data_IF_893439485743
#
_entry.id   IF_893439485743
#
_cell.length_a   1.000
_cell.length_b   1.000
_cell.length_c   1.000
_cell.angle_alpha   90.00
_cell.angle_beta   90.00
_cell.angle_gamma   90.00
#
_symmetry.space_group_name_H-M   'P 1'
#
loop_
_entity.id
_entity.type
_entity.pdbx_description
1 polymer ?
#
# COMPACT_ATOMS: atom_id res chain seq x y z
N UNK A 1 2.23 37.19 -6.94
CA UNK A 1 1.97 36.11 -5.91
C UNK A 1 3.09 34.96 -6.38
N UNK A 2 3.69 34.58 -5.70
CA UNK A 2 5.16 33.98 -5.51
C UNK A 2 4.50 32.61 -5.68
N UNK A 3 4.22 31.20 -6.32
CA UNK A 3 3.82 30.14 -6.50
C UNK A 3 5.29 29.37 -5.46
N UNK A 4 5.06 29.02 -4.20
CA UNK A 4 6.09 28.39 -4.05
C UNK A 4 6.15 26.83 -3.91
N UNK A 5 6.58 26.59 -5.62
CA UNK A 5 6.59 25.17 -6.12
C UNK A 5 8.23 24.80 -5.65
N UNK A 6 8.60 23.81 -5.30
CA UNK A 6 9.82 23.30 -4.84
C UNK A 6 10.59 22.74 -3.71
N UNK A 7 9.40 22.95 -2.55
CA UNK A 7 10.17 22.54 -1.24
C UNK A 7 9.99 21.03 -0.78
N UNK A 8 8.45 20.32 -1.79
CA UNK A 8 8.42 19.19 -1.39
C UNK A 8 8.77 18.18 -1.86
N UNK A 9 9.69 18.26 -3.34
CA UNK A 9 10.14 17.53 -4.62
C UNK A 9 11.39 16.72 -4.00
N UNK A 10 12.10 17.72 -3.41
CA UNK A 10 13.15 17.32 -2.53
C UNK A 10 13.06 16.26 -1.23
N UNK A 11 11.76 16.28 -0.74
CA UNK A 11 10.94 15.42 0.16
C UNK A 11 10.71 13.93 -0.10
N UNK A 12 11.10 13.41 -1.36
CA UNK A 12 10.08 12.45 -2.24
C UNK A 12 11.07 11.47 -2.42
N UNK A 13 10.64 10.18 -1.89
CA UNK A 13 11.17 8.94 -1.87
C UNK A 13 11.24 8.25 -3.37
N UNK A 14 12.93 8.39 -3.98
CA UNK A 14 12.59 8.12 -5.78
C UNK A 14 12.06 6.42 -5.72
N UNK A 15 11.63 5.74 -4.35
CA UNK A 15 11.33 4.27 -4.58
C UNK A 15 9.71 4.33 -4.77
N UNK A 16 9.58 4.90 -3.70
CA UNK A 16 7.44 4.74 -3.38
C UNK A 16 6.85 6.36 -3.81
N UNK A 17 8.04 6.91 -4.88
CA UNK A 17 7.04 8.57 -4.97
C UNK A 17 6.19 9.43 -4.39
N UNK A 18 6.33 8.89 -2.84
CA UNK A 18 5.79 9.36 -1.81
C UNK A 18 6.93 10.40 -0.76
N UNK A 19 6.25 11.21 0.06
CA UNK A 19 7.31 11.58 1.07
C UNK A 19 7.96 10.63 1.95
N UNK A 20 9.06 11.11 2.46
CA UNK A 20 9.99 9.89 3.02
C UNK A 20 8.93 9.20 4.25
N UNK A 21 8.75 8.20 4.64
CA UNK A 21 8.65 7.61 6.25
C UNK A 21 9.75 7.24 6.20
N UNK A 22 10.04 7.32 7.83
CA UNK A 22 10.80 6.94 8.06
C UNK A 22 12.30 7.09 7.50
N UNK A 23 12.97 8.37 7.01
CA UNK A 23 13.92 8.03 5.53
C UNK A 23 15.88 7.74 6.59
N UNK A 24 16.19 6.55 6.07
CA UNK A 24 17.77 6.14 6.22
C UNK A 24 18.61 6.46 5.26
N UNK A 25 19.71 6.76 5.50
CA UNK A 25 20.88 7.05 4.59
C UNK A 25 21.49 5.60 4.36
N UNK A 26 22.04 5.21 3.09
CA UNK A 26 22.37 4.93 2.94
C UNK A 26 24.44 5.02 2.50
N UNK A 27 25.27 4.55 2.90
CA UNK A 27 27.07 5.21 3.11
C UNK A 27 27.47 6.05 1.71
N UNK A 28 26.81 5.94 0.84
CA UNK A 28 26.38 6.89 -0.46
C UNK A 28 25.55 8.17 -0.49
N UNK A 29 25.37 8.28 0.73
CA UNK A 29 24.32 9.88 1.33
C UNK A 29 22.59 9.81 0.72
N UNK A 30 22.55 8.80 0.17
CA UNK A 30 21.36 8.59 -0.80
C UNK A 30 20.20 8.03 0.06
N UNK A 31 19.20 9.18 0.71
CA UNK A 31 18.20 8.65 1.23
C UNK A 31 17.07 8.02 0.69
N UNK A 32 16.21 6.87 1.39
CA UNK A 32 15.27 6.27 1.14
C UNK A 32 14.03 5.83 2.13
N UNK A 33 13.19 5.89 1.99
CA UNK A 33 12.49 5.17 3.13
C UNK A 33 12.57 3.89 3.66
N UNK A 34 12.81 3.67 5.49
CA UNK A 34 13.16 1.75 5.38
C UNK A 34 12.21 0.78 5.23
N UNK A 35 11.15 1.20 4.62
CA UNK A 35 10.27 -0.27 4.21
C UNK A 35 10.58 -0.05 2.64
N UNK A 36 10.77 0.97 1.77
CA UNK A 36 11.57 0.68 0.63
C UNK A 36 12.93 -0.06 0.65
N UNK A 37 14.20 0.12 1.18
CA UNK A 37 14.99 -0.56 1.21
C UNK A 37 14.74 -2.03 1.45
N UNK A 38 14.27 -2.37 2.51
CA UNK A 38 13.27 -3.60 2.98
C UNK A 38 13.05 -4.46 2.18
N UNK A 39 12.47 -3.75 1.14
CA UNK A 39 11.79 -4.47 0.36
C UNK A 39 12.48 -4.62 -1.15
N UNK A 40 13.18 -3.76 -1.22
CA UNK A 40 14.53 -4.34 -2.32
C UNK A 40 15.46 -5.23 -2.33
N UNK A 41 16.19 -5.01 -0.87
CA UNK A 41 16.88 -6.01 -0.23
C UNK A 41 16.41 -7.43 -0.72
N UNK A 42 15.03 -7.11 -0.22
CA UNK A 42 14.50 -9.04 -0.44
C UNK A 42 13.81 -9.00 -1.68
N UNK A 43 13.95 -8.55 -2.69
CA UNK A 43 13.62 -8.59 -4.07
C UNK A 43 14.97 -9.29 -4.55
N UNK A 44 15.66 -8.42 -4.28
CA UNK A 44 17.43 -8.81 -4.60
C UNK A 44 17.67 -10.14 -3.61
N UNK A 45 17.03 -10.86 -3.31
CA UNK A 45 16.59 -12.30 -2.83
C UNK A 45 16.44 -13.62 -3.95
N UNK A 46 15.30 -13.02 -4.02
CA UNK A 46 14.15 -14.10 -4.82
C UNK A 46 14.91 -13.98 -6.37
N UNK A 47 15.91 -13.05 -6.84
CA UNK A 47 16.37 -13.42 -8.00
C UNK A 47 17.90 -13.96 -8.24
N UNK A 48 18.32 -13.99 -6.98
CA UNK A 48 19.54 -14.92 -6.76
C UNK A 48 19.09 -16.52 -6.31
N UNK A 49 17.94 -16.85 -6.81
CA UNK A 49 17.07 -17.95 -5.74
C UNK A 49 16.53 -19.05 -7.17
N UNK A 50 17.48 -18.83 -8.23
CA UNK A 50 16.79 -19.27 -9.45
C UNK A 50 17.00 -21.07 -9.76
N UNK A 51 16.00 -21.62 -9.10
CA UNK A 51 15.79 -23.14 -9.83
C UNK A 51 15.93 -23.14 -11.21
N UNK A 52 16.62 -22.84 -11.61
CA UNK A 52 16.84 -22.84 -13.29
C UNK A 52 17.50 -24.02 -13.82
N UNK A 53 18.71 -24.43 -12.76
CA UNK A 53 19.16 -25.95 -13.76
C UNK A 53 18.11 -26.92 -13.67
N UNK A 54 17.74 -27.02 -15.28
CA UNK A 54 17.28 -28.53 -15.47
C UNK A 54 18.39 -28.84 -16.07
N UNK A 55 19.09 -29.87 -15.48
CA UNK A 55 20.15 -30.75 -15.95
C UNK A 55 19.10 -31.30 -16.80
N UNK A 56 19.96 -30.89 -18.42
CA UNK A 56 19.51 -32.42 -19.69
C UNK A 56 20.34 -33.22 -19.31
N UNK A 57 19.52 -34.81 -19.47
CA UNK A 57 19.87 -35.99 -18.72
C UNK A 57 20.85 -36.63 -20.24
N UNK A 58 22.07 -36.30 -20.29
CA UNK A 58 23.12 -36.63 -21.38
C UNK A 58 24.70 -36.95 -20.69
N UNK A 59 24.14 -38.39 -20.78
CA UNK A 59 25.33 -39.52 -20.66
C UNK A 59 27.23 -39.07 -20.51
N UNK A 60 27.33 -39.95 -19.51
CA UNK A 60 28.88 -40.49 -19.55
C UNK A 60 30.12 -39.96 -19.79
N UNK A 61 30.68 -40.27 -18.17
CA UNK A 61 32.58 -40.38 -17.88
C UNK A 61 33.45 -38.86 -18.21
N UNK A 62 33.64 -38.47 -17.17
CA UNK A 62 34.59 -39.20 -16.72
C UNK A 62 35.20 -38.08 -15.60
N UNK A 63 36.07 -38.84 -14.41
CA UNK A 63 36.69 -38.14 -13.03
C UNK A 63 37.52 -37.22 -12.61
N UNK A 64 38.21 -36.16 -12.25
CA UNK A 64 39.25 -35.74 -11.45
C UNK A 64 38.52 -34.73 -10.33
N UNK A 65 39.14 -35.13 -9.34
CA UNK A 65 39.82 -33.88 -8.26
C UNK A 65 39.16 -32.57 -8.31
N UNK A 66 38.94 -31.94 -6.85
CA UNK A 66 39.26 -31.47 -6.11
C UNK A 66 38.77 -30.02 -5.84
N UNK A 67 38.38 -29.25 -4.74
CA UNK A 67 38.15 -28.02 -4.31
C UNK A 67 36.75 -27.69 -4.33
N UNK A 68 35.83 -27.15 -2.79
CA UNK A 68 35.05 -26.61 -3.06
C UNK A 68 34.00 -27.32 -2.19
N UNK A 69 34.12 -27.57 -0.84
CA UNK A 69 32.74 -27.21 -0.45
C UNK A 69 32.84 -26.24 0.17
N UNK A 70 32.15 -25.09 -0.28
CA UNK A 70 31.87 -24.24 0.27
C UNK A 70 30.36 -23.95 0.64
N UNK A 71 30.50 -24.97 2.41
CA UNK A 71 29.71 -25.30 3.37
C UNK A 71 29.46 -23.51 3.97
N UNK A 72 28.48 -22.69 2.99
CA UNK A 72 28.36 -21.24 2.97
C UNK A 72 26.95 -20.98 3.58
N UNK A 73 26.23 -21.47 4.02
CA UNK A 73 25.65 -21.12 5.05
C UNK A 73 25.03 -19.90 5.36
N UNK A 74 25.20 -18.87 4.46
CA UNK A 74 25.54 -17.58 4.20
C UNK A 74 24.08 -16.79 4.94
N UNK A 75 24.10 -16.44 6.54
CA UNK A 75 23.53 -15.78 6.88
C UNK A 75 22.91 -14.72 5.88
N UNK A 76 21.39 -14.39 5.95
CA UNK A 76 20.64 -13.55 5.81
C UNK A 76 21.06 -12.14 5.46
N UNK A 77 21.67 -11.86 6.30
CA UNK A 77 22.50 -10.65 7.34
C UNK A 77 23.69 -9.92 5.76
N UNK A 78 24.50 -11.11 5.62
CA UNK A 78 25.90 -11.03 4.95
C UNK A 78 25.69 -10.70 4.01
N UNK A 79 24.35 -10.57 3.07
CA UNK A 79 24.44 -9.98 1.73
C UNK A 79 24.80 -8.34 1.69
N UNK A 80 25.20 -7.94 0.53
CA UNK A 80 25.36 -6.47 0.77
C UNK A 80 23.91 -5.31 0.16
N UNK A 81 23.97 -4.76 0.89
CA UNK A 81 22.69 -3.47 -0.01
C UNK A 81 23.35 -3.05 -1.16
N UNK A 82 22.57 -2.68 -2.11
CA UNK A 82 22.90 -2.07 -3.72
C UNK A 82 21.69 -0.79 -3.56
N UNK A 83 21.93 0.15 -3.67
CA UNK A 83 21.76 1.99 -3.75
C UNK A 83 20.74 1.70 -4.52
N UNK A 84 19.89 2.23 -5.20
CA UNK A 84 18.88 2.02 -6.05
C UNK A 84 18.91 3.49 -6.79
N UNK A 85 19.98 4.12 -6.53
CA UNK A 85 19.77 5.07 -7.20
C UNK A 85 21.50 5.48 -7.94
N UNK A 86 22.43 5.24 -7.06
CA UNK A 86 24.32 5.04 -7.23
C UNK A 86 24.73 3.53 -8.07
N UNK A 87 23.73 2.84 -7.76
CA UNK A 87 24.39 1.38 -7.57
C UNK A 87 25.88 0.75 -7.09
N UNK A 88 26.11 1.66 -5.64
CA UNK A 88 27.23 1.84 -5.18
C UNK A 88 26.67 0.21 -3.71
N UNK A 89 27.54 -0.92 -3.44
CA UNK A 89 27.34 -2.09 -2.72
C UNK A 89 27.71 -1.58 -1.20
N UNK A 90 27.19 -1.99 -0.50
CA UNK A 90 27.48 -2.17 1.15
C UNK A 90 26.98 -3.25 1.79
N UNK A 91 28.18 -3.73 2.59
CA UNK A 91 28.08 -4.95 3.28
C UNK A 91 27.13 -4.23 4.69
N UNK A 92 25.85 -4.99 5.05
CA UNK A 92 25.37 -5.21 6.21
C UNK A 92 26.09 -5.64 7.59
N UNK A 93 25.71 -4.76 8.23
CA UNK A 93 25.96 -5.49 9.76
C UNK A 93 25.20 -6.55 10.18
N UNK A 94 25.19 -7.13 11.71
CA UNK A 94 23.65 -8.55 11.91
C UNK A 94 22.81 -7.97 12.23
N UNK A 95 22.69 -6.02 12.38
CA UNK A 95 21.28 -5.67 12.36
C UNK A 95 20.62 -5.60 11.08
N UNK A 96 21.08 -6.02 9.84
CA UNK A 96 20.89 -5.78 8.28
C UNK A 96 20.58 -4.37 8.57
N UNK A 97 19.59 -3.80 7.38
CA UNK A 97 18.90 -2.66 6.97
C UNK A 97 18.39 -2.05 8.23
N UNK A 98 18.48 -2.68 9.54
CA UNK A 98 17.77 -1.72 10.95
C UNK A 98 18.53 -1.19 11.32
N UNK A 99 20.17 -1.55 11.50
CA UNK A 99 20.90 -0.99 11.81
C UNK A 99 21.81 0.72 10.96
N UNK A 100 21.02 0.49 9.85
CA UNK A 100 21.38 1.68 8.74
C UNK A 100 20.94 3.07 9.36
N UNK A 101 22.08 4.38 9.56
CA UNK A 101 21.46 5.29 10.22
C UNK A 101 19.99 6.36 9.88
N UNK A 102 18.97 6.58 10.12
CA UNK A 102 18.30 7.18 10.07
C UNK A 102 18.60 8.63 9.80
N UNK A 103 18.04 9.71 8.89
CA UNK A 103 17.96 11.20 8.31
C UNK A 103 17.23 11.74 9.45
N UNK A 104 17.61 11.77 10.80
CA UNK A 104 16.31 12.55 11.30
C UNK A 104 16.31 13.96 11.15
N UNK A 105 17.23 14.60 10.61
CA UNK A 105 17.06 16.35 10.20
C UNK A 105 16.20 16.12 8.75
N UNK A 106 16.37 14.89 8.17
CA UNK A 106 14.95 14.94 6.86
C UNK A 106 13.41 14.97 7.81
N UNK A 107 13.77 14.04 8.68
CA UNK A 107 12.27 13.49 9.48
C UNK A 107 11.89 14.55 10.46
N UNK A 108 12.90 15.84 10.88
CA UNK A 108 12.33 16.75 11.50
C UNK A 108 11.52 17.62 10.77
N UNK A 109 12.17 17.90 9.59
CA UNK A 109 12.10 18.83 8.56
C UNK A 109 10.60 18.69 7.65
N UNK A 110 10.55 16.96 7.34
CA UNK A 110 9.34 16.51 7.17
C UNK A 110 8.23 16.85 8.29
N UNK A 111 8.69 16.67 9.26
CA UNK A 111 6.84 16.59 10.60
C UNK A 111 6.52 18.35 10.63
N UNK A 112 8.07 19.33 10.48
CA UNK A 112 7.22 20.61 10.69
C UNK A 112 6.59 20.75 9.57
N UNK A 113 6.51 20.26 8.08
CA UNK A 113 6.17 20.87 6.92
C UNK A 113 4.56 19.86 7.19
N UNK A 114 4.69 18.94 7.90
CA UNK A 114 3.17 17.95 8.20
C UNK A 114 2.33 18.97 9.34
N UNK A 115 2.84 19.52 10.52
CA UNK A 115 2.13 20.23 11.27
C UNK A 115 2.11 21.52 10.96
N UNK A 116 2.77 22.35 9.99
CA UNK A 116 2.64 23.99 9.41
C UNK A 116 1.50 23.08 8.13
N UNK A 117 0.85 22.31 7.56
CA UNK A 117 0.27 21.63 6.63
C UNK A 117 -1.28 21.59 7.85
N UNK A 118 -1.14 20.79 9.11
CA UNK A 118 -2.01 20.82 10.00
C UNK A 118 -2.62 21.67 10.93
N UNK A 119 -1.58 22.97 10.95
CA UNK A 119 -1.87 24.40 11.42
C UNK A 119 -2.96 24.91 10.28
N UNK A 120 -2.77 24.69 9.12
CA UNK A 120 -3.57 24.89 7.76
C UNK A 120 -5.24 24.19 7.55
N UNK A 121 -5.23 23.10 8.78
CA UNK A 121 -6.24 21.95 8.70
C UNK A 121 -7.67 22.89 8.70
N UNK A 122 -8.27 23.12 7.42
CA UNK A 122 -9.94 23.27 7.16
C UNK A 122 -10.73 22.89 8.41
N UNK A 123 -11.16 23.86 9.20
CA UNK A 123 -11.98 23.58 10.41
C UNK A 123 -13.35 23.85 9.97
N UNK A 124 -14.56 22.99 10.79
CA UNK A 124 -15.61 23.07 10.50
C UNK A 124 -16.43 24.32 10.58
N UNK A 125 -17.08 24.66 9.52
CA UNK A 125 -18.04 26.23 9.74
C UNK A 125 -19.20 25.95 10.62
N UNK A 126 -19.88 24.45 10.75
CA UNK A 126 -21.12 24.28 11.30
C UNK A 126 -21.07 23.59 12.60
N UNK A 127 -19.47 24.12 13.14
CA UNK A 127 -19.36 23.50 14.82
C UNK A 127 -19.82 24.51 15.66
N UNK A 128 -20.61 24.73 16.22
CA UNK A 128 -20.67 25.69 17.98
C UNK A 128 -19.70 25.33 18.89
N UNK A 129 -18.75 24.54 18.94
CA UNK A 129 -17.94 24.27 19.65
C UNK A 129 -16.91 25.28 19.61
N UNK A 130 -16.24 26.03 20.36
CA UNK A 130 -15.13 26.40 20.30
C UNK A 130 -13.58 26.17 21.10
N UNK A 131 -12.70 25.76 20.26
CA UNK A 131 -12.23 25.78 18.68
C UNK A 131 -13.02 25.26 17.98
N UNK A 132 -13.68 25.27 17.34
CA UNK A 132 -13.98 24.97 15.79
C UNK A 132 -13.29 23.52 15.66
N UNK A 133 -13.91 22.04 15.75
CA UNK A 133 -13.87 20.67 14.97
C UNK A 133 -13.18 20.96 13.82
N UNK A 134 -12.15 19.75 13.51
CA UNK A 134 -11.12 20.05 12.08
C UNK A 134 -12.43 19.55 11.21
N UNK A 135 -12.62 20.31 9.86
CA UNK A 135 -13.18 19.10 9.24
C UNK A 135 -12.53 17.44 8.29
N UNK A 136 -13.37 17.22 8.10
CA UNK A 136 -12.96 16.06 7.64
C UNK A 136 -13.56 15.54 6.34
N UNK A 137 -15.40 16.31 5.71
CA UNK A 137 -15.63 16.31 5.16
C UNK A 137 -15.93 17.67 4.37
N UNK A 138 -15.74 17.81 3.21
CA UNK A 138 -16.21 19.24 2.32
C UNK A 138 -17.33 18.95 1.23
N UNK A 139 -18.52 19.75 0.89
CA UNK A 139 -19.44 19.22 0.38
C UNK A 139 -19.12 20.37 -0.75
N UNK A 140 -18.81 19.72 -1.98
CA UNK A 140 -18.45 20.96 -3.39
C UNK A 140 -19.19 22.29 -3.44
N UNK A 141 -21.10 21.37 -3.52
CA UNK A 141 -22.02 22.17 -4.18
C UNK A 141 -22.92 22.71 -3.03
N UNK A 142 -22.48 21.98 -1.87
CA UNK A 142 -22.80 23.65 -0.56
C UNK A 142 -21.89 24.26 -0.29
N UNK A 143 -20.36 24.09 -0.81
CA UNK A 143 -19.56 25.13 -0.56
C UNK A 143 -19.34 25.27 0.99
N UNK A 144 -19.58 24.36 1.55
CA UNK A 144 -19.47 23.82 3.39
C UNK A 144 -18.34 23.17 3.65
N UNK A 145 -17.71 23.34 5.20
CA UNK A 145 -17.12 21.83 5.32
C UNK A 145 -17.37 21.63 6.72
N UNK A 146 -17.24 20.36 6.90
CA UNK A 146 -17.68 19.65 8.13
C UNK A 146 -16.93 18.86 8.77
N UNK A 147 -16.84 18.72 10.38
CA UNK A 147 -16.55 17.46 11.23
C UNK A 147 -17.46 16.08 11.30
N UNK A 148 -17.06 15.25 11.25
CA UNK A 148 -17.44 13.60 10.68
C UNK A 148 -19.29 13.88 11.57
N UNK A 149 -18.95 14.49 12.66
CA UNK A 149 -20.29 14.86 13.01
C UNK A 149 -21.29 15.43 12.90
N UNK A 150 -20.99 16.43 12.61
CA UNK A 150 -22.24 17.81 11.80
C UNK A 150 -22.37 17.11 10.22
N UNK A 151 -21.39 16.45 9.48
CA UNK A 151 -21.78 15.74 8.20
C UNK A 151 -22.96 15.03 8.56
N UNK A 152 -22.57 13.77 9.54
CA UNK A 152 -23.62 12.94 9.69
C UNK A 152 -25.07 13.42 10.33
N UNK A 153 -25.01 14.38 11.18
CA UNK A 153 -25.85 14.64 11.33
C UNK A 153 -27.02 15.58 10.10
N UNK A 154 -26.22 16.65 9.76
CA UNK A 154 -26.80 17.74 9.32
C UNK A 154 -26.44 17.89 7.37
N UNK A 155 -26.11 17.13 6.82
CA UNK A 155 -25.90 16.61 5.75
C UNK A 155 -26.00 14.68 5.31
N UNK A 156 -26.87 13.80 5.79
CA UNK A 156 -27.16 13.00 5.27
C UNK A 156 -27.86 12.57 4.30
N UNK A 157 -26.78 11.62 3.16
CA UNK A 157 -26.96 10.55 1.98
C UNK A 157 -28.02 10.45 1.59
N UNK A 158 -29.08 11.39 1.95
CA UNK A 158 -31.14 10.96 1.60
C UNK A 158 -31.60 12.11 1.21
N UNK A 159 -32.50 11.62 0.44
CA UNK A 159 -33.53 12.80 0.03
C UNK A 159 -32.83 13.93 -0.96
N UNK A 160 -32.54 15.13 -1.57
CA UNK A 160 -32.02 16.20 -1.87
C UNK A 160 -30.45 16.10 -1.88
N UNK A 161 -29.74 15.70 -0.99
CA UNK A 161 -28.46 15.61 -0.66
C UNK A 161 -27.49 14.36 -1.17
N UNK A 162 -28.24 13.55 -1.72
CA UNK A 162 -27.89 12.36 -2.01
C UNK A 162 -27.21 12.24 -3.32
N UNK A 163 -26.80 13.44 -4.11
CA UNK A 163 -25.86 13.49 -5.66
C UNK A 163 -24.85 14.32 -5.11
N UNK A 164 -24.85 14.81 -3.53
CA UNK A 164 -23.71 16.28 -3.43
C UNK A 164 -22.25 15.46 -3.43
N UNK A 165 -21.32 16.29 -4.44
CA UNK A 165 -20.09 15.79 -4.21
C UNK A 165 -19.37 15.79 -3.01
N UNK A 166 -18.63 15.21 -2.26
CA UNK A 166 -18.24 15.03 -0.96
C UNK A 166 -17.03 14.53 -1.36
N UNK A 167 -15.84 15.72 -0.75
CA UNK A 167 -14.76 15.27 -1.10
C UNK A 167 -13.73 15.35 0.94
N UNK A 168 -12.83 14.42 0.63
CA UNK A 168 -12.16 14.98 1.90
C UNK A 168 -11.78 16.55 2.31
N UNK A 169 -11.90 16.94 3.61
CA UNK A 169 -11.08 17.97 3.46
C UNK A 169 -9.54 18.06 3.73
N UNK A 170 -9.05 16.84 4.71
CA UNK A 170 -8.19 17.19 5.10
C UNK A 170 -6.72 15.94 4.76
N UNK A 171 -6.90 15.25 3.92
CA UNK A 171 -6.35 14.07 3.03
C UNK A 171 -4.73 15.00 3.39
N UNK A 172 -4.36 13.75 4.35
CA UNK A 172 -2.64 13.84 4.43
C UNK A 172 -2.42 12.91 3.24
N UNK A 173 -1.63 13.01 2.80
CA UNK A 173 -0.97 12.42 1.32
C UNK A 173 -0.89 10.84 2.02
N UNK A 174 -0.72 10.02 0.98
CA UNK A 174 -0.99 8.33 1.02
C UNK A 174 0.47 7.96 2.05
N UNK A 175 0.57 7.85 3.16
CA UNK A 175 1.72 7.41 3.95
C UNK A 175 1.99 6.02 3.28
N UNK A 176 3.09 5.45 2.85
CA UNK A 176 3.83 4.65 1.98
C UNK A 176 2.80 3.08 2.03
N UNK A 177 1.79 2.87 1.81
CA UNK A 177 1.11 2.02 1.68
C UNK A 177 1.25 1.32 -0.01
N UNK A 178 2.30 0.64 -0.50
CA UNK A 178 2.04 -0.04 -1.07
C UNK A 178 1.59 -0.31 -2.25
N UNK A 179 0.48 -0.27 -3.17
CA UNK A 179 0.01 -0.74 -3.85
C UNK A 179 0.68 -1.96 -4.77
N UNK A 180 1.89 -2.66 -4.82
CA UNK A 180 2.37 -2.88 -6.15
C UNK A 180 3.36 -4.61 -6.20
N UNK A 181 3.00 -4.54 -4.50
CA UNK A 181 3.16 -6.31 -4.35
C UNK A 181 2.59 -7.14 -3.45
N UNK A 182 1.39 -6.86 -4.07
CA UNK A 182 0.66 -8.34 -3.46
C UNK A 182 0.59 -9.48 -4.25
N UNK A 183 1.36 -10.23 -3.42
CA UNK A 183 2.22 -11.88 -4.26
C UNK A 183 1.39 -12.92 -4.03
N UNK A 184 0.49 -12.58 -3.50
CA UNK A 184 -0.52 -13.98 -2.41
C UNK A 184 -1.83 -13.93 -3.24
N UNK A 185 -2.15 -14.06 -4.46
CA UNK A 185 -3.93 -14.26 -5.07
C UNK A 185 -3.64 -14.13 -6.53
N UNK A 186 -2.61 -15.02 -7.08
CA UNK A 186 -2.44 -15.31 -8.55
C UNK A 186 -1.64 -16.51 -8.70
N UNK A 187 -2.38 -17.36 -7.97
CA UNK A 187 -2.35 -19.00 -8.16
C UNK A 187 -3.42 -20.10 -7.30
N UNK A 188 -4.23 -20.39 -7.83
CA UNK A 188 -4.66 -20.71 -9.38
C UNK A 188 -6.67 -20.19 -9.92
N UNK A 189 -6.79 -19.13 -10.73
CA UNK A 189 -8.07 -19.12 -11.19
C UNK A 189 -7.93 -19.40 -13.28
N UNK A 190 -7.62 -20.61 -13.08
CA UNK A 190 -7.31 -21.26 -14.91
C UNK A 190 -9.11 -21.25 -14.97
N UNK A 191 -9.98 -19.77 -15.80
CA UNK A 191 -10.72 -19.88 -16.67
C UNK A 191 -10.87 -20.96 -17.69
N UNK A 192 -12.35 -21.12 -18.02
CA UNK A 192 -12.54 -21.99 -19.20
C UNK A 192 -11.97 -23.22 -19.74
N UNK A 193 -13.26 -23.75 -19.23
CA UNK A 193 -13.43 -25.17 -19.88
C UNK A 193 -14.86 -25.60 -20.16
N UNK A 194 -15.33 -24.45 -21.57
CA UNK A 194 -16.86 -24.71 -21.77
C UNK A 194 -16.84 -26.37 -22.08
N UNK A 195 -18.34 -26.68 -21.53
CA UNK A 195 -19.00 -28.03 -21.69
C UNK A 195 -20.78 -27.79 -22.45
N UNK A 196 -20.98 -28.20 -22.98
CA UNK A 196 -22.71 -28.72 -23.49
C UNK A 196 -22.25 -29.98 -22.96
N UNK A 197 -23.37 -30.48 -22.50
CA UNK A 197 -24.63 -31.14 -23.63
C UNK A 197 -25.43 -31.61 -22.51
N UNK A 198 -27.04 -31.98 -22.86
CA UNK A 198 -28.06 -32.16 -22.22
C UNK A 198 -28.47 -33.35 -22.17
N UNK A 199 -28.74 -33.97 -21.29
CA UNK A 199 -30.01 -35.45 -21.29
C UNK A 199 -31.15 -34.75 -19.93
N UNK A 200 -32.27 -35.72 -20.24
CA UNK A 200 -33.30 -35.93 -19.59
C UNK A 200 -33.27 -36.80 -18.24
N UNK A 201 -34.36 -36.28 -17.29
CA UNK A 201 -35.47 -37.27 -17.25
C UNK A 201 -35.85 -37.10 -15.62
N UNK A 202 -37.36 -37.10 -14.84
CA UNK A 202 -38.37 -37.14 -14.05
C UNK A 202 -37.78 -36.49 -12.94
N UNK A 203 -38.97 -36.68 -11.88
CA UNK A 203 -40.06 -36.90 -11.57
C UNK A 203 -40.47 -37.41 -10.18
N UNK A 204 -41.50 -36.60 -9.42
CA UNK A 204 -42.89 -35.88 -9.28
C UNK A 204 -43.32 -35.09 -8.02
N UNK A 205 -44.20 -34.58 -8.15
CA UNK A 205 -45.20 -34.12 -6.93
C UNK A 205 -44.72 -32.62 -6.86
N UNK A 206 -45.92 -32.06 -6.97
CA UNK A 206 -47.51 -31.63 -6.01
C UNK A 206 -47.36 -31.37 -4.66
N UNK A 207 -47.86 -30.98 -3.55
CA UNK A 207 -49.44 -30.67 -3.51
C UNK A 207 -49.49 -29.33 -3.12
N UNK A 208 -50.90 -28.33 -3.95
CA UNK A 208 -51.03 -27.44 -3.17
C UNK A 208 -51.42 -26.44 -2.21
N UNK A 209 -50.84 -25.91 -1.26
CA UNK A 209 -51.92 -24.59 -0.47
C UNK A 209 -51.37 -23.11 -0.78
N UNK A 210 -52.82 -22.85 -1.20
CA UNK A 210 -53.22 -21.16 -0.73
C UNK A 210 -54.62 -21.32 -0.18
N UNK A 211 -55.75 -20.54 -0.09
CA UNK A 211 -55.60 -19.31 0.37
C UNK A 211 -56.23 -18.22 1.42
N UNK A 212 -56.52 -16.88 0.92
CA UNK A 212 -56.99 -15.85 2.44
C UNK A 212 -56.80 -15.89 3.83
N UNK A 213 -56.96 -14.48 4.18
CA UNK A 213 -57.21 -14.63 5.58
C UNK A 213 -56.91 -13.10 5.94
N UNK A 214 -57.67 -11.94 5.52
CA UNK A 214 -57.99 -10.99 6.16
C UNK A 214 -58.66 -10.47 7.25
N UNK A 215 -58.11 -9.34 8.36
CA UNK A 215 -58.87 -8.35 8.89
C UNK A 215 -58.10 -7.65 9.07
N UNK A 216 -58.63 -5.91 9.44
CA UNK A 216 -58.31 -4.51 9.60
C UNK A 216 -59.18 -4.52 10.80
N UNK A 217 -58.41 -3.42 12.09
CA UNK A 217 -59.28 -2.74 12.63
C UNK A 217 -58.07 -1.63 13.52
N UNK A 218 -58.77 -0.54 13.42
CA UNK A 218 -57.98 0.88 14.43
C UNK A 218 -57.06 1.08 14.47
#
# INVERSE_FOLDING_TARGET
MAVSHGVTDELICSICLEMFTAPVLLPCAHTFCKQCLLNVHERSRIRSSDPGAISQPGTSNQAAAAGGRDDNSLKNNDRPIVCPQCRAEFGLGPDGIHGLPRNTTLANIILSIEEEKRAKNVLCEVCESNPARTASKTCADCAVTYCTQCFQQLHPMRGAFKYHLIKDANVAPPRCASPFFDFRSTRLASVDGYGTDGAESGDEGGIYAKPVGIEFMV
#
